data_IF_001869784177
#
_entry.id   IF_001869784177
#
_cell.length_a   1.000
_cell.length_b   1.000
_cell.length_c   1.000
_cell.angle_alpha   90.00
_cell.angle_beta   90.00
_cell.angle_gamma   90.00
#
_symmetry.space_group_name_H-M   'P 1'
#
loop_
_entity.id
_entity.type
_entity.pdbx_description
1 polymer ?
#
# COMPACT_ATOMS: atom_id res chain seq x y z
N UNK A 1 15.85 -33.95 5.17
CA UNK A 1 15.18 -33.15 5.90
C UNK A 1 15.33 -31.65 4.80
N UNK A 2 16.35 -31.74 4.41
CA UNK A 2 16.67 -30.26 3.36
C UNK A 2 16.11 -31.14 2.42
N UNK A 3 16.74 -31.71 1.94
CA UNK A 3 16.30 -32.26 0.54
C UNK A 3 14.50 -31.87 0.44
N UNK A 4 13.81 -32.58 1.40
CA UNK A 4 12.21 -32.73 1.46
C UNK A 4 11.76 -31.50 1.19
N UNK A 5 12.39 -30.25 1.76
CA UNK A 5 11.89 -28.60 1.85
C UNK A 5 12.37 -28.41 0.58
N UNK A 6 13.64 -28.77 -0.06
CA UNK A 6 13.71 -28.54 -1.51
C UNK A 6 12.56 -28.93 -2.74
N UNK A 7 12.21 -30.41 -2.64
CA UNK A 7 11.70 -30.60 -3.47
C UNK A 7 10.28 -30.20 -3.31
N UNK A 8 10.03 -29.90 -2.04
CA UNK A 8 8.34 -28.82 -1.90
C UNK A 8 8.70 -28.06 -2.07
N UNK A 9 9.62 -27.20 -2.42
CA UNK A 9 9.70 -25.41 -2.74
C UNK A 9 9.58 -25.66 -4.35
N UNK A 10 9.68 -26.44 -5.41
CA UNK A 10 9.80 -27.13 -6.40
C UNK A 10 8.54 -27.63 -7.19
N UNK A 11 7.49 -27.94 -6.26
CA UNK A 11 6.25 -28.12 -6.11
C UNK A 11 4.99 -26.83 -6.66
N UNK A 12 4.12 -27.13 -7.20
CA UNK A 12 2.94 -26.15 -7.42
C UNK A 12 2.81 -25.68 -6.41
N UNK A 13 2.27 -26.77 -5.04
CA UNK A 13 1.82 -25.99 -3.75
C UNK A 13 2.70 -25.15 -3.34
N UNK A 14 3.77 -25.16 -3.30
CA UNK A 14 4.34 -23.32 -2.24
C UNK A 14 4.99 -22.71 -3.69
N UNK A 15 4.70 -22.75 -4.30
CA UNK A 15 4.48 -21.76 -5.75
C UNK A 15 4.23 -22.18 -7.32
N UNK A 16 3.08 -21.86 -7.44
CA UNK A 16 2.53 -22.53 -8.89
C UNK A 16 2.79 -22.28 -9.99
N UNK A 17 4.58 -22.83 -10.19
CA UNK A 17 5.02 -22.54 -11.46
C UNK A 17 4.33 -23.22 -12.55
N UNK A 18 3.02 -23.64 -12.65
CA UNK A 18 2.55 -24.18 -13.86
C UNK A 18 1.41 -22.90 -14.90
N UNK A 19 0.80 -22.12 -13.33
CA UNK A 19 0.58 -20.86 -14.00
C UNK A 19 1.22 -19.75 -14.34
N UNK A 20 2.57 -19.81 -13.48
CA UNK A 20 3.69 -18.69 -13.16
C UNK A 20 4.80 -18.84 -13.53
N UNK A 21 5.65 -17.97 -14.62
CA UNK A 21 6.73 -18.34 -15.02
C UNK A 21 7.83 -17.91 -14.00
N UNK A 22 8.95 -17.91 -14.45
CA UNK A 22 9.80 -16.95 -13.62
C UNK A 22 10.04 -15.88 -13.53
N UNK A 23 9.80 -14.99 -14.86
CA UNK A 23 10.05 -13.78 -14.73
C UNK A 23 8.76 -13.17 -14.06
N UNK A 24 7.24 -14.01 -13.98
CA UNK A 24 6.43 -13.13 -13.71
C UNK A 24 6.69 -13.38 -12.02
N UNK A 25 7.05 -14.30 -11.58
CA UNK A 25 7.21 -14.26 -9.89
C UNK A 25 8.43 -13.49 -9.91
N UNK A 26 9.33 -13.01 -10.23
CA UNK A 26 10.36 -11.84 -9.93
C UNK A 26 9.95 -10.60 -10.31
N UNK A 27 9.24 -10.39 -11.35
CA UNK A 27 8.56 -9.37 -11.20
C UNK A 27 7.36 -8.96 -10.12
N UNK A 28 6.85 -9.52 -9.85
CA UNK A 28 5.19 -9.97 -8.95
C UNK A 28 6.85 -9.74 -7.44
N UNK A 29 7.34 -10.72 -7.13
CA UNK A 29 8.10 -11.11 -5.93
C UNK A 29 9.05 -9.49 -5.15
N UNK A 30 9.60 -9.44 -6.57
CA UNK A 30 10.67 -7.86 -6.27
C UNK A 30 9.44 -6.73 -6.14
N UNK A 31 8.45 -6.51 -6.68
CA UNK A 31 7.96 -5.14 -6.20
C UNK A 31 7.14 -4.79 -5.21
N UNK A 32 6.65 -6.52 -4.79
CA UNK A 32 6.18 -6.78 -3.44
C UNK A 32 7.43 -6.58 -2.31
N UNK A 33 8.38 -6.42 -2.50
CA UNK A 33 9.62 -6.28 -1.27
C UNK A 33 9.95 -5.11 -1.61
N UNK A 34 9.82 -4.26 -2.92
CA UNK A 34 9.88 -2.91 -2.52
C UNK A 34 9.14 -2.22 -1.21
N UNK A 35 7.68 -2.47 -1.45
CA UNK A 35 6.40 -2.50 -0.94
C UNK A 35 6.98 -2.90 0.48
N UNK A 36 7.57 -4.09 1.27
CA UNK A 36 7.96 -4.28 2.34
C UNK A 36 9.05 -3.30 2.66
N UNK A 37 9.98 -2.68 1.88
CA UNK A 37 11.08 -1.74 2.52
C UNK A 37 10.38 -0.39 2.62
N UNK A 38 8.83 -0.32 1.78
CA UNK A 38 8.24 1.21 2.15
C UNK A 38 7.43 1.31 3.23
N UNK A 39 6.57 -0.35 3.91
CA UNK A 39 6.54 -0.31 5.02
C UNK A 39 7.37 0.21 6.21
N UNK A 40 8.95 -0.38 6.10
CA UNK A 40 10.05 -0.66 6.96
C UNK A 40 10.12 1.30 7.63
N UNK A 41 9.70 2.29 5.91
CA UNK A 41 10.52 3.45 6.15
C UNK A 41 8.68 3.90 7.05
N UNK A 42 7.21 3.92 6.81
CA UNK A 42 6.35 3.89 7.25
C UNK A 42 6.41 4.03 8.76
N UNK A 43 7.21 2.66 9.18
CA UNK A 43 6.81 2.03 10.54
C UNK A 43 8.04 2.57 11.53
N UNK A 44 9.11 3.00 10.82
CA UNK A 44 10.50 4.34 10.90
C UNK A 44 9.98 5.02 11.89
N UNK A 45 9.21 6.15 10.44
CA UNK A 45 8.65 7.34 10.66
C UNK A 45 7.57 7.64 12.09
N UNK A 46 6.35 6.54 11.77
CA UNK A 46 5.57 6.24 13.19
C UNK A 46 6.31 6.23 14.27
N UNK A 47 7.39 5.46 14.62
CA UNK A 47 7.94 5.62 15.70
C UNK A 47 9.00 6.76 16.10
N UNK A 48 10.12 6.88 14.95
CA UNK A 48 10.98 7.66 15.48
C UNK A 48 10.00 9.39 15.29
N UNK A 49 8.81 9.88 14.41
CA UNK A 49 8.17 11.02 14.37
C UNK A 49 6.91 11.52 14.63
N UNK A 50 6.35 10.40 14.86
CA UNK A 50 4.77 10.34 15.07
C UNK A 50 4.17 10.60 14.32
N UNK A 51 4.62 10.27 12.86
CA UNK A 51 4.47 10.71 11.54
C UNK A 51 3.47 9.46 10.58
N UNK A 52 2.52 9.47 10.22
CA UNK A 52 2.17 8.67 9.56
C UNK A 52 1.91 8.55 7.92
N UNK A 53 2.75 8.52 7.08
CA UNK A 53 2.68 8.52 5.64
C UNK A 53 1.69 8.25 4.78
N UNK A 54 1.04 7.35 5.06
CA UNK A 54 0.05 6.89 4.67
C UNK A 54 -1.57 6.99 4.85
N UNK A 55 -2.26 7.82 3.81
CA UNK A 55 -3.23 8.38 3.74
C UNK A 55 -4.80 7.86 4.26
N UNK A 56 -5.41 7.90 5.27
CA UNK A 56 -6.29 7.48 5.92
C UNK A 56 -7.57 6.57 5.06
N UNK A 57 -7.60 6.93 4.07
CA UNK A 57 -8.62 6.39 3.41
C UNK A 57 -8.28 5.28 3.12
N UNK A 58 -7.06 5.19 2.02
CA UNK A 58 -6.23 4.04 1.40
C UNK A 58 -5.74 2.92 2.12
N UNK A 59 -5.50 3.95 3.72
CA UNK A 59 -5.14 3.01 4.78
C UNK A 59 -5.71 1.66 5.18
N UNK A 60 -7.17 2.44 5.35
CA UNK A 60 -8.42 1.53 6.12
C UNK A 60 -8.51 0.58 5.17
N UNK A 61 -8.27 0.70 3.54
CA UNK A 61 -8.87 -0.18 2.41
C UNK A 61 -7.82 -1.29 2.41
N UNK A 62 -6.46 -0.56 2.53
CA UNK A 62 -5.48 -1.53 2.59
C UNK A 62 -5.53 -2.50 3.61
N UNK A 63 -5.28 -2.20 5.09
CA UNK A 63 -6.25 -3.39 6.16
C UNK A 63 -7.10 -3.87 5.56
N UNK A 64 -8.24 -3.41 5.14
CA UNK A 64 -8.77 -4.17 4.55
C UNK A 64 -8.62 -5.36 3.73
N UNK A 65 -8.14 -5.15 2.44
CA UNK A 65 -7.62 -5.55 1.57
C UNK A 65 -6.96 -7.30 1.80
N UNK A 66 -6.21 -6.54 2.60
CA UNK A 66 -5.25 -8.13 3.28
C UNK A 66 -5.66 -8.59 4.47
N UNK A 67 -6.65 -8.33 4.71
CA UNK A 67 -7.88 -9.46 5.81
C UNK A 67 -8.42 -10.45 4.89
N UNK A 68 -8.92 -9.68 4.06
CA UNK A 68 -9.15 -10.54 3.03
C UNK A 68 -8.66 -11.47 2.44
N UNK A 69 -7.68 -11.04 1.92
CA UNK A 69 -6.88 -11.71 0.89
C UNK A 69 -5.64 -12.92 1.91
N UNK A 70 -6.06 -12.83 3.04
CA UNK A 70 -5.02 -13.54 3.99
C UNK A 70 -5.80 -14.61 4.58
N UNK A 71 -7.11 -13.92 5.13
CA UNK A 71 -8.14 -15.08 5.66
C UNK A 71 -9.24 -15.89 5.18
N UNK A 72 -10.18 -14.95 3.77
CA UNK A 72 -11.19 -15.48 3.12
C UNK A 72 -10.96 -15.65 2.00
N UNK A 73 -10.23 -15.44 0.92
CA UNK A 73 -9.82 -15.82 -0.42
C UNK A 73 -8.41 -16.42 -0.40
N UNK A 74 -8.18 -17.67 -1.31
CA UNK A 74 -7.22 -17.86 -1.25
C UNK A 74 -6.46 -17.70 -2.60
N UNK A 75 -5.00 -17.14 -2.87
CA UNK A 75 -4.63 -16.91 -3.86
C UNK A 75 -4.33 -18.05 -4.85
N UNK A 76 -4.27 -18.33 -5.92
CA UNK A 76 -4.02 -19.23 -6.36
C UNK A 76 -2.44 -19.90 -7.05
N UNK A 77 -1.23 -18.81 -7.13
CA UNK A 77 -0.24 -18.54 -6.74
C UNK A 77 0.93 -19.54 -5.95
N UNK A 78 -0.26 -20.10 -4.55
CA UNK A 78 0.58 -21.17 -3.75
C UNK A 78 0.78 -20.51 -2.51
N UNK A 79 1.47 -21.17 -1.80
CA UNK A 79 1.64 -21.43 -0.09
C UNK A 79 2.82 -20.31 0.05
N UNK A 80 3.66 -20.09 -0.62
CA UNK A 80 4.76 -18.72 -0.45
C UNK A 80 3.71 -17.66 -0.89
N UNK A 81 3.00 -17.28 -1.81
CA UNK A 81 2.03 -16.05 -2.01
C UNK A 81 1.11 -15.82 -0.54
N UNK A 82 0.44 -16.73 -0.44
CA UNK A 82 -0.36 -16.75 0.55
C UNK A 82 0.08 -16.36 1.88
N UNK A 83 1.20 -16.81 2.39
CA UNK A 83 2.38 -16.53 3.47
C UNK A 83 2.87 -15.50 3.36
N UNK A 84 2.60 -14.90 2.67
CA UNK A 84 3.22 -13.22 2.24
C UNK A 84 2.44 -12.34 2.35
N UNK A 85 0.67 -12.77 2.20
CA UNK A 85 -0.77 -11.83 2.38
C UNK A 85 -0.37 -11.55 3.69
N UNK A 86 -0.47 -13.26 4.34
CA UNK A 86 -0.95 -13.35 6.19
C UNK A 86 0.67 -12.44 6.59
N UNK A 87 1.78 -12.38 6.23
CA UNK A 87 2.46 -11.26 6.80
C UNK A 87 2.54 -10.09 6.43
N UNK A 88 1.79 -9.50 5.59
CA UNK A 88 1.64 -7.80 5.35
C UNK A 88 0.65 -7.32 6.41
N UNK A 89 -0.61 -8.71 6.43
CA UNK A 89 -1.47 -8.31 7.26
C UNK A 89 -1.18 -7.86 8.26
N UNK A 90 -0.01 -8.63 8.99
CA UNK A 90 0.67 -8.99 10.15
C UNK A 90 1.41 -6.79 10.39
N UNK A 91 2.09 -6.27 9.47
CA UNK A 91 2.43 -5.24 9.27
C UNK A 91 1.04 -4.43 9.34
N UNK A 92 0.61 -4.51 8.33
CA UNK A 92 -0.88 -3.79 8.35
C UNK A 92 -1.78 -3.44 9.50
N UNK A 93 -2.03 -4.31 10.52
CA UNK A 93 -2.54 -4.29 11.84
C UNK A 93 -1.89 -3.13 12.51
N UNK A 94 -0.05 -3.37 12.78
CA UNK A 94 0.74 -2.00 13.04
C UNK A 94 0.36 -0.98 12.55
N UNK A 95 0.05 -0.92 11.29
CA UNK A 95 -0.13 0.76 10.57
C UNK A 95 -1.52 1.21 10.72
N UNK A 96 -1.94 0.58 10.83
CA UNK A 96 -3.79 0.43 10.92
C UNK A 96 -4.35 0.85 12.54
N UNK A 97 -3.32 0.52 13.25
CA UNK A 97 -3.58 0.83 15.25
C UNK A 97 -3.19 2.18 14.76
N UNK A 98 -2.39 2.59 14.49
CA UNK A 98 -1.44 4.19 14.36
C UNK A 98 -2.32 4.55 13.60
N UNK A 99 -2.83 4.71 12.41
CA UNK A 99 -3.71 5.34 11.70
C UNK A 99 -4.44 5.93 12.92
N UNK A 100 -5.10 5.36 13.60
CA UNK A 100 -6.55 5.78 14.88
C UNK A 100 -6.02 6.24 15.07
N UNK A 101 -4.56 6.94 15.99
CA UNK A 101 -4.34 7.83 16.32
C UNK A 101 -3.44 8.94 15.73
N UNK A 102 -3.09 8.80 14.63
CA UNK A 102 -2.03 9.83 14.03
C UNK A 102 -2.25 10.00 12.74
N UNK A 103 -3.37 9.54 11.93
CA UNK A 103 -4.14 9.69 10.77
C UNK A 103 -4.79 11.00 10.48
N UNK A 104 -5.27 11.42 11.75
CA UNK A 104 -6.52 12.60 12.12
C UNK A 104 -5.47 13.74 11.18
N UNK A 105 -3.95 14.08 11.16
CA UNK A 105 -3.64 15.16 10.56
C UNK A 105 -4.68 14.96 8.71
N UNK A 106 -5.09 13.70 8.09
CA UNK A 106 -5.38 13.74 7.15
C UNK A 106 -6.55 14.77 6.36
N UNK A 107 -7.72 15.00 7.68
CA UNK A 107 -8.41 15.64 7.33
C UNK A 107 -8.71 17.26 8.17
N UNK A 108 -8.84 18.49 7.45
CA UNK A 108 -9.14 19.27 8.42
C UNK A 108 -10.43 19.64 9.00
N UNK A 109 -11.65 19.12 8.50
CA UNK A 109 -12.96 19.31 9.04
C UNK A 109 -12.98 18.86 10.96
N UNK A 110 -13.32 19.62 11.70
CA UNK A 110 -13.35 19.62 12.94
C UNK A 110 -14.21 18.76 13.66
N UNK A 111 -15.71 18.17 13.25
CA UNK A 111 -16.27 17.17 13.14
C UNK A 111 -15.63 15.80 12.83
N UNK A 112 -14.71 15.74 11.84
CA UNK A 112 -14.68 14.34 11.56
C UNK A 112 -12.98 14.20 12.30
N UNK A 113 -12.68 15.19 13.16
CA UNK A 113 -11.43 14.73 13.97
C UNK A 113 -12.19 14.54 15.16
N UNK A 114 -13.16 14.93 15.76
CA UNK A 114 -13.38 15.01 17.19
C UNK A 114 -13.93 12.92 16.67
N UNK A 115 -14.47 12.90 15.42
CA UNK A 115 -15.55 11.00 15.32
C UNK A 115 -13.81 10.61 14.37
N UNK A 116 -12.80 10.49 14.62
CA UNK A 116 -11.95 10.19 13.46
C UNK A 116 -11.94 9.10 13.92
N UNK A 117 -11.50 8.12 15.26
CA UNK A 117 -11.58 6.76 15.19
C UNK A 117 -12.69 6.18 14.77
N UNK A 118 -14.08 6.39 14.76
CA UNK A 118 -15.18 5.95 14.37
C UNK A 118 -15.09 6.09 13.19
N UNK A 119 -15.15 7.25 12.38
CA UNK A 119 -14.76 7.42 10.76
C UNK A 119 -13.58 6.33 10.53
N UNK A 120 -12.61 6.21 10.86
CA UNK A 120 -11.72 4.75 10.41
C UNK A 120 -12.46 3.57 10.31
N UNK A 121 -12.61 3.11 11.54
CA UNK A 121 -13.65 1.81 11.92
C UNK A 121 -14.36 1.71 10.55
N UNK A 122 -15.35 2.63 11.09
CA UNK A 122 -16.76 2.35 9.72
C UNK A 122 -15.80 2.36 8.24
N UNK A 123 -15.18 3.08 7.78
CA UNK A 123 -14.37 3.12 6.57
C UNK A 123 -13.96 1.50 6.28
N UNK A 124 -13.38 1.26 7.08
CA UNK A 124 -12.74 0.14 7.26
C UNK A 124 -13.76 -1.16 7.30
N UNK A 125 -14.78 -1.18 8.32
CA UNK A 125 -15.81 -1.96 7.97
C UNK A 125 -16.14 -2.19 6.18
N UNK A 126 -16.48 -1.02 5.68
CA UNK A 126 -17.11 -0.58 4.32
C UNK A 126 -16.44 -1.63 3.43
N UNK A 127 -15.08 -0.91 3.62
CA UNK A 127 -13.93 -1.66 2.66
C UNK A 127 -13.68 -3.15 2.84
N UNK A 128 -13.76 -3.81 3.79
CA UNK A 128 -13.57 -4.82 4.40
C UNK A 128 -15.18 -5.92 3.54
N UNK A 129 -16.46 -5.39 4.00
CA UNK A 129 -17.55 -6.08 3.12
C UNK A 129 -17.56 -5.83 1.68
N UNK A 130 -17.38 -4.42 1.32
CA UNK A 130 -17.14 -4.07 -0.35
C UNK A 130 -16.36 -5.09 -1.24
N UNK A 131 -15.08 -5.19 -0.51
CA UNK A 131 -14.36 -6.55 -1.28
C UNK A 131 -14.63 -7.75 -1.05
N UNK A 132 -14.79 -8.27 0.29
CA UNK A 132 -15.62 -9.38 0.46
C UNK A 132 -16.32 -9.77 -0.48
N UNK A 133 -17.89 -8.91 -0.56
CA UNK A 133 -18.70 -9.25 -1.29
C UNK A 133 -18.08 -8.96 -2.48
N UNK A 134 -17.43 -8.68 -3.44
CA UNK A 134 -16.94 -8.11 -4.66
C UNK A 134 -16.25 -9.27 -5.53
N UNK A 135 -15.53 -9.86 -4.08
CA UNK A 135 -14.63 -11.34 -4.23
C UNK A 135 -15.28 -12.62 -4.12
N UNK A 136 -16.14 -12.56 -3.65
CA UNK A 136 -17.30 -13.22 -3.27
C UNK A 136 -18.88 -13.24 -4.64
N UNK A 137 -18.42 -12.40 -5.27
CA UNK A 137 -19.38 -12.81 -6.45
C UNK A 137 -18.79 -13.44 -7.78
N UNK A 138 -17.55 -13.39 -7.69
CA UNK A 138 -16.63 -14.07 -8.47
C UNK A 138 -16.20 -12.94 -9.62
N UNK A 139 -16.22 -11.76 -9.16
CA UNK A 139 -15.89 -10.81 -10.08
C UNK A 139 -13.99 -10.40 -10.35
N UNK A 140 -13.83 -11.17 -9.15
CA UNK A 140 -12.20 -10.82 -8.44
C UNK A 140 -11.06 -11.99 -9.46
N UNK A 141 -10.26 -11.31 -9.42
CA UNK A 141 -9.24 -12.00 -10.07
C UNK A 141 -8.36 -13.02 -9.12
N UNK A 142 -7.97 -14.47 -9.76
CA UNK A 142 -7.26 -15.16 -8.29
C UNK A 142 -5.89 -14.99 -6.99
N UNK A 143 -5.71 -13.55 -7.59
CA UNK A 143 -4.81 -13.16 -6.67
C UNK A 143 -5.26 -11.72 -6.49
N UNK A 144 -6.30 -11.26 -6.33
CA UNK A 144 -7.10 -9.88 -5.82
C UNK A 144 -6.84 -8.60 -6.52
N UNK A 145 -6.11 -9.10 -8.20
CA UNK A 145 -5.62 -8.00 -8.97
C UNK A 145 -6.43 -6.68 -8.91
N UNK A 146 -8.00 -6.89 -9.01
CA UNK A 146 -8.51 -5.78 -9.17
C UNK A 146 -8.69 -4.76 -8.08
N UNK A 147 -8.77 -5.27 -6.86
CA UNK A 147 -9.31 -4.58 -5.70
C UNK A 147 -7.94 -3.86 -5.42
N UNK A 148 -6.82 -4.92 -4.99
CA UNK A 148 -5.41 -4.34 -5.21
C UNK A 148 -5.18 -3.43 -6.01
N UNK A 149 -5.46 -2.92 -7.39
CA UNK A 149 -5.15 -2.37 -8.27
C UNK A 149 -5.87 -0.85 -7.84
N UNK A 150 -7.06 -0.93 -8.27
CA UNK A 150 -8.21 0.15 -7.70
C UNK A 150 -7.38 0.70 -6.65
N UNK A 151 -7.50 -0.02 -5.49
CA UNK A 151 -6.86 0.93 -4.10
C UNK A 151 -5.60 1.15 -4.59
N UNK A 152 -4.69 0.64 -5.11
CA UNK A 152 -3.44 1.30 -5.05
C UNK A 152 -3.12 2.74 -6.29
N UNK A 153 -4.39 2.55 -6.78
CA UNK A 153 -4.98 3.73 -7.95
C UNK A 153 -5.22 5.29 -6.87
N UNK A 154 -5.92 4.46 -5.85
CA UNK A 154 -6.68 5.46 -4.67
C UNK A 154 -4.65 5.99 -4.40
N UNK A 155 -4.02 5.00 -3.79
CA UNK A 155 -3.06 5.58 -2.83
C UNK A 155 -2.23 6.20 -3.59
N UNK A 156 -2.32 5.81 -4.93
CA UNK A 156 -1.09 7.07 -6.20
C UNK A 156 -1.97 8.61 -6.01
N UNK A 157 -2.72 8.30 -5.99
CA UNK A 157 -3.70 9.74 -6.14
C UNK A 157 -3.78 10.85 -5.01
N UNK A 158 -3.59 9.80 -3.64
CA UNK A 158 -3.96 10.74 -2.34
C UNK A 158 -2.52 10.74 -1.36
N UNK A 159 -1.61 10.22 -2.24
CA UNK A 159 0.34 10.65 -1.93
C UNK A 159 0.61 12.28 -2.25
N UNK A 160 0.17 12.29 -3.69
CA UNK A 160 0.18 13.51 -4.14
C UNK A 160 -0.53 15.25 -3.52
N UNK A 161 -2.19 14.54 -3.40
CA UNK A 161 -3.06 15.30 -3.43
C UNK A 161 -3.03 16.07 -1.41
N UNK A 162 -2.74 14.70 -1.15
CA UNK A 162 -2.29 15.04 0.74
C UNK A 162 -0.67 15.74 1.06
N UNK A 163 0.12 15.10 0.02
CA UNK A 163 1.26 15.98 0.25
C UNK A 163 1.28 17.56 -0.63
N UNK A 164 0.90 17.34 -1.72
CA UNK A 164 -0.01 19.17 -1.97
C UNK A 164 -0.34 19.86 -0.62
N UNK A 165 -1.56 19.18 -0.16
CA UNK A 165 -2.28 20.09 0.77
C UNK A 165 -1.52 20.63 1.59
N UNK A 166 -0.84 19.34 2.33
CA UNK A 166 0.01 19.78 3.47
C UNK A 166 0.86 21.09 3.17
N UNK A 167 1.55 21.14 1.34
CA UNK A 167 2.19 21.90 1.61
C UNK A 167 4.26 21.40 1.62
N UNK A 168 4.97 22.75 2.22
CA UNK A 168 6.26 22.60 3.01
C UNK A 168 6.10 21.51 3.82
N UNK A 169 4.80 21.24 4.92
CA UNK A 169 4.38 20.24 5.94
C UNK A 169 4.63 18.59 5.23
N UNK A 170 4.08 18.74 4.38
CA UNK A 170 4.37 17.54 3.59
C UNK A 170 5.46 16.96 3.37
N UNK A 171 6.93 17.61 3.21
CA UNK A 171 8.34 17.28 2.84
C UNK A 171 8.61 16.23 4.22
N UNK A 172 8.17 16.86 5.08
CA UNK A 172 8.09 16.04 6.88
C UNK A 172 7.80 14.81 6.71
N UNK A 173 6.15 14.27 6.28
CA UNK A 173 5.80 13.04 6.45
C UNK A 173 5.92 12.31 5.03
N UNK A 174 6.47 12.84 4.31
CA UNK A 174 6.66 11.90 2.84
C UNK A 174 8.11 11.91 2.85
N UNK A 175 8.34 10.58 2.74
CA UNK A 175 9.73 9.90 2.17
C UNK A 175 9.57 10.14 0.81
N UNK A 176 10.88 10.81 0.32
CA UNK A 176 11.12 10.70 -1.50
C UNK A 176 11.59 9.51 -1.97
N UNK A 177 12.52 8.41 -0.93
CA UNK A 177 12.40 6.71 -1.15
C UNK A 177 11.40 6.08 -0.92
N UNK A 178 10.22 6.37 -0.27
CA UNK A 178 8.99 5.44 -0.33
C UNK A 178 8.35 6.04 -1.81
N UNK A 179 8.55 7.29 -1.80
CA UNK A 179 7.55 7.65 -3.55
C UNK A 179 8.52 6.68 -4.50
N UNK A 180 9.85 6.60 -4.70
CA UNK A 180 10.72 5.87 -5.75
C UNK A 180 10.65 4.12 -5.60
N UNK A 181 10.05 3.83 -4.07
CA UNK A 181 10.56 2.60 -4.14
C UNK A 181 8.76 2.10 -4.56
N UNK A 182 7.77 2.70 -4.41
CA UNK A 182 6.65 2.36 -4.36
C UNK A 182 6.40 2.55 -5.98
N UNK A 183 6.86 3.20 -6.46
CA UNK A 183 6.69 3.94 -7.93
C UNK A 183 7.42 2.25 -8.91
N UNK A 184 8.90 2.50 -8.49
CA UNK A 184 9.39 1.05 -9.25
C UNK A 184 8.37 -0.64 -8.88
N UNK A 185 8.41 -0.58 -7.57
CA UNK A 185 7.39 -1.68 -7.00
C UNK A 185 6.50 -1.62 -8.10
N UNK A 186 5.59 -0.96 -7.71
CA UNK A 186 4.22 -1.04 -8.51
C UNK A 186 4.27 -1.13 -10.05
N UNK A 187 5.33 -0.56 -10.80
CA UNK A 187 5.64 -0.75 -11.94
C UNK A 187 6.43 -2.10 -12.82
N UNK A 188 7.07 -2.94 -11.44
CA UNK A 188 6.95 -4.47 -11.51
C UNK A 188 6.13 -4.77 -11.49
N UNK A 189 5.10 -4.87 -10.62
CA UNK A 189 3.62 -4.96 -10.35
C UNK A 189 2.99 -5.25 -11.64
N UNK A 190 3.08 -4.04 -12.55
CA UNK A 190 2.25 -3.87 -13.54
C UNK A 190 2.31 -4.85 -14.70
N UNK A 191 3.76 -4.78 -14.89
CA UNK A 191 4.62 -5.55 -15.86
C UNK A 191 4.02 -7.07 -16.28
N UNK A 192 3.96 -7.35 -14.37
CA UNK A 192 3.67 -8.82 -14.17
C UNK A 192 2.05 -8.75 -14.54
N UNK A 193 1.00 -7.88 -14.16
CA UNK A 193 -0.32 -8.00 -14.30
C UNK A 193 -0.37 -7.74 -15.97
N UNK A 194 0.34 -6.90 -17.10
CA UNK A 194 -0.11 -7.03 -18.41
C UNK A 194 0.49 -8.35 -18.86
N UNK A 195 1.31 -8.83 -18.49
CA UNK A 195 1.86 -10.26 -18.91
C UNK A 195 1.09 -11.76 -18.77
N UNK A 196 0.30 -11.78 -17.77
CA UNK A 196 -0.16 -12.37 -16.79
C UNK A 196 -1.59 -12.15 -17.16
N UNK A 197 -2.13 -11.04 -17.28
CA UNK A 197 -3.78 -11.20 -17.76
C UNK A 197 -4.10 -10.15 -19.21
N UNK A 198 -3.26 -10.90 -19.64
CA UNK A 198 -3.34 -10.28 -21.31
C UNK A 198 -4.61 -10.13 -21.75
N UNK A 199 -5.10 -8.94 -22.18
CA UNK A 199 -6.06 -8.37 -22.98
C UNK A 199 -7.08 -7.93 -21.73
N UNK A 200 -6.35 -7.71 -20.56
CA UNK A 200 -7.20 -7.25 -19.45
C UNK A 200 -7.27 -5.33 -19.79
N UNK A 201 -7.52 -5.22 -20.33
CA UNK A 201 -7.68 -3.45 -20.35
C UNK A 201 -8.09 -2.56 -18.90
N UNK A 202 -8.75 -3.20 -18.02
CA UNK A 202 -8.95 -2.37 -16.76
C UNK A 202 -7.63 -2.48 -15.79
N UNK A 203 -6.62 -3.82 -15.81
CA UNK A 203 -5.84 -4.07 -15.42
C UNK A 203 -4.70 -2.89 -15.56
N UNK A 204 -4.52 -2.73 -17.42
CA UNK A 204 -3.77 -2.23 -18.14
C UNK A 204 -3.86 -0.35 -17.74
N UNK A 205 -5.14 0.20 -18.02
CA UNK A 205 -5.67 1.27 -17.43
C UNK A 205 -5.35 1.80 -16.07
N UNK A 206 -5.34 1.06 -15.19
CA UNK A 206 -5.14 1.15 -13.74
C UNK A 206 -4.12 1.75 -13.53
N UNK A 207 -2.98 0.60 -13.93
CA UNK A 207 -1.84 0.72 -13.63
C UNK A 207 -1.08 2.34 -14.56
N UNK A 208 -1.66 2.49 -15.83
CA UNK A 208 -1.03 3.50 -16.15
C UNK A 208 -1.65 4.69 -15.23
N UNK A 209 -3.03 4.86 -14.57
CA UNK A 209 -3.14 5.70 -13.85
C UNK A 209 -2.29 5.88 -12.62
N UNK A 210 -1.78 4.77 -12.07
CA UNK A 210 -1.04 4.54 -11.02
C UNK A 210 0.02 5.39 -11.51
N UNK A 211 1.02 4.84 -12.60
CA UNK A 211 2.30 5.39 -13.11
C UNK A 211 2.35 6.47 -13.14
N UNK A 212 1.17 7.30 -13.96
CA UNK A 212 1.52 8.61 -14.29
C UNK A 212 1.71 9.44 -12.87
N UNK A 213 0.61 9.17 -11.31
CA UNK A 213 0.11 9.68 -10.21
C UNK A 213 1.53 9.68 -9.46
N UNK A 214 2.64 8.56 -9.48
CA UNK A 214 3.15 8.35 -8.79
C UNK A 214 4.83 9.35 -9.81
N UNK A 215 4.52 9.01 -11.01
CA UNK A 215 5.86 9.80 -11.54
C UNK A 215 5.88 11.32 -11.03
N UNK A 216 4.35 11.78 -11.24
CA UNK A 216 3.79 13.54 -11.04
C UNK A 216 4.20 13.79 -9.84
N UNK A 217 3.97 13.20 -8.49
CA UNK A 217 4.18 13.03 -6.83
C UNK A 217 6.02 12.72 -6.92
N UNK A 218 6.76 11.72 -7.61
CA UNK A 218 8.33 12.22 -7.52
C UNK A 218 8.65 13.15 -8.00
N UNK A 219 8.07 13.94 -9.29
CA UNK A 219 8.48 14.98 -9.35
C UNK A 219 8.56 15.64 -8.58
N UNK A 220 7.06 16.12 -8.13
CA UNK A 220 6.75 17.46 -7.31
C UNK A 220 8.06 17.50 -6.35
N UNK A 221 7.82 15.99 -5.50
CA UNK A 221 8.77 15.82 -4.07
C UNK A 221 10.12 16.51 -4.67
N UNK A 222 10.79 15.87 -5.61
CA UNK A 222 12.23 16.52 -6.36
C UNK A 222 12.58 17.75 -6.42
N UNK A 223 11.64 18.13 -7.13
CA UNK A 223 11.34 19.83 -7.09
C UNK A 223 11.37 20.76 -5.74
N UNK A 224 10.58 20.52 -5.25
CA UNK A 224 10.10 20.58 -3.91
C UNK A 224 11.59 20.92 -2.90
N UNK A 225 12.51 19.77 -2.62
CA UNK A 225 13.33 19.32 -2.00
C UNK A 225 14.34 20.03 -2.68
N UNK A 226 14.45 20.25 -3.86
CA UNK A 226 16.08 21.55 -4.88
C UNK A 226 15.46 22.70 -4.45
N UNK A 227 14.34 23.09 -4.03
CA UNK A 227 13.90 24.67 -3.85
C UNK A 227 13.52 25.04 -1.92
N UNK A 228 13.42 24.40 -1.68
CA UNK A 228 13.13 24.74 0.00
C UNK A 228 13.58 23.73 0.84
N UNK A 229 14.37 24.38 2.42
CA UNK A 229 14.47 23.95 3.38
C UNK A 229 13.24 23.47 3.80
N UNK A 230 13.06 22.00 3.99
CA UNK A 230 11.44 21.23 4.61
C UNK A 230 11.44 21.93 6.27
N UNK A 231 10.59 22.53 7.36
CA UNK A 231 10.44 22.62 8.31
C UNK A 231 10.61 21.47 9.13
N UNK A 232 11.50 21.19 10.87
CA UNK A 232 11.91 20.17 10.99
C UNK A 232 10.81 19.11 11.16
N UNK A 233 10.83 18.00 11.61
CA UNK A 233 10.23 16.78 12.50
C UNK A 233 9.11 17.14 13.98
N UNK A 234 9.98 18.24 14.62
CA UNK A 234 9.66 19.42 16.10
C UNK A 234 8.25 20.35 15.45
N UNK A 235 8.81 21.34 14.00
CA UNK A 235 8.06 22.33 14.02
C UNK A 235 6.73 21.19 13.01
N UNK A 236 6.90 20.41 12.48
CA UNK A 236 5.20 20.18 11.97
C UNK A 236 4.73 19.70 13.02
N UNK A 237 5.20 18.78 13.78
CA UNK A 237 4.40 18.38 15.24
C UNK A 237 4.01 19.83 16.08
N UNK A 238 4.52 20.23 16.16
CA UNK A 238 4.07 21.58 16.80
C UNK A 238 2.95 22.47 16.05
N UNK A 239 2.82 22.77 14.61
CA UNK A 239 2.00 22.71 13.91
C UNK A 239 0.76 21.98 13.56
N UNK A 240 0.88 21.08 14.17
CA UNK A 240 -0.24 20.12 13.92
C UNK A 240 -0.93 19.25 15.23
N UNK A 241 -0.74 19.95 16.40
CA UNK A 241 -0.63 19.71 17.63
C UNK A 241 -0.58 18.01 18.05
N UNK A 242 0.66 17.79 17.65
CA UNK A 242 1.21 15.93 17.96
C UNK A 242 2.17 16.40 18.99
N UNK A 243 2.27 15.50 19.73
CA UNK A 243 2.89 15.42 20.74
C UNK A 243 5.00 15.23 20.50
N UNK A 244 5.32 16.14 20.36
CA UNK A 244 6.94 15.74 20.68
C UNK A 244 7.93 15.46 21.10
N UNK A 245 8.30 14.04 21.65
CA UNK A 245 9.20 13.40 23.10
C UNK A 245 10.86 13.92 22.57
#
# INVERSE_FOLDING_TARGET
MVDSIIAWMQTDEFFNWSKYSGLEAILFAGGCWMWVIVYGFIIHDIRKYKSLEMPTFVAAGNFAWEANFSWFFKSDMGHLAQGAYQAWFLLDIFIWYKLLTLGKVDTQTPWLKDHYKKYVIILTLIFFGGMYTFCASGMETPIGAYTAYTLNAAISIQYIVNYMRLGRSGQVLYSINAAWLKMIGTAMNTAFMVIHFQGNSYLFFVGVVIFVFDIWYAIVMTRDRMTGKAPSPKQFAAAHGLAVK
#
